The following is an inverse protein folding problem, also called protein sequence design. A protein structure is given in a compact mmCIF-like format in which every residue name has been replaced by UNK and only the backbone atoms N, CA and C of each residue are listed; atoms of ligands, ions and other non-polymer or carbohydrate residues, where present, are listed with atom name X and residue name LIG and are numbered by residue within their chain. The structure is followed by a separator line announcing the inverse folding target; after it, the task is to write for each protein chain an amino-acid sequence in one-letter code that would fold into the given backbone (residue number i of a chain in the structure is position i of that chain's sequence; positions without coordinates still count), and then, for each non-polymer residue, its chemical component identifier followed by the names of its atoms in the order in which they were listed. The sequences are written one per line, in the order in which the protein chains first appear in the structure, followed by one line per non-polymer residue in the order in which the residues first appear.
data_IF_903188953239
#
_entry.id   IF_903188953239
#
_cell.length_a   1.000
_cell.length_b   1.000
_cell.length_c   1.000
_cell.angle_alpha   90.00
_cell.angle_beta   90.00
_cell.angle_gamma   90.00
#
_symmetry.space_group_name_H-M   'P 1'
#
loop_
_entity.id
_entity.type
_entity.pdbx_description
1 polymer ?
#
# COMPACT_ATOMS: atom_id res chain seq x y z
N UNK A 1 2.89 -21.59 -0.60
CA UNK A 1 2.28 -20.18 -0.13
C UNK A 1 2.18 -18.73 -0.64
N UNK A 2 1.10 -18.57 -0.46
CA UNK A 2 0.31 -17.46 -0.90
C UNK A 2 1.11 -16.38 -0.94
N UNK A 3 1.74 -15.10 -2.18
CA UNK A 3 2.73 -14.29 -2.03
C UNK A 3 2.60 -13.14 -1.21
N UNK A 4 1.48 -13.55 0.12
CA UNK A 4 1.04 -12.28 0.75
C UNK A 4 0.73 -13.22 2.01
N UNK A 5 1.29 -14.15 2.35
CA UNK A 5 1.46 -14.89 3.77
C UNK A 5 2.84 -15.02 3.95
N UNK A 6 3.20 -15.17 5.15
CA UNK A 6 4.79 -14.94 6.04
C UNK A 6 4.30 -16.48 7.02
N UNK A 7 5.15 -17.49 7.63
CA UNK A 7 4.94 -18.07 8.88
C UNK A 7 5.50 -17.12 9.75
N UNK A 8 5.17 -17.34 11.13
CA UNK A 8 5.58 -16.42 12.20
C UNK A 8 6.79 -17.57 12.78
N UNK A 9 7.77 -16.75 13.69
CA UNK A 9 8.46 -17.85 14.49
C UNK A 9 8.09 -18.48 15.21
N UNK A 10 6.47 -18.35 15.80
CA UNK A 10 5.60 -19.11 16.72
C UNK A 10 4.81 -20.20 16.29
N UNK A 11 5.05 -20.51 14.75
CA UNK A 11 4.28 -21.80 14.11
C UNK A 11 3.07 -20.80 13.36
N UNK A 12 2.73 -19.71 13.28
CA UNK A 12 0.71 -19.34 13.02
C UNK A 12 1.37 -18.26 11.63
N UNK A 13 0.48 -18.23 10.69
CA UNK A 13 0.46 -17.62 9.50
C UNK A 13 0.21 -16.10 9.97
N UNK A 14 0.40 -15.21 9.15
CA UNK A 14 0.69 -14.23 9.26
C UNK A 14 0.40 -12.85 7.61
N UNK A 15 -0.70 -12.67 6.91
CA UNK A 15 -0.64 -11.71 5.85
C UNK A 15 -0.72 -10.38 6.17
N UNK A 16 -0.50 -9.23 5.23
CA UNK A 16 0.13 -8.54 5.37
C UNK A 16 -0.90 -7.61 4.55
N UNK A 17 -1.09 -6.78 5.55
CA UNK A 17 -1.51 -5.29 4.87
C UNK A 17 -1.59 -4.09 4.87
N UNK A 18 -1.84 -3.44 4.10
CA UNK A 18 -1.62 -2.05 3.78
C UNK A 18 -2.80 -1.42 4.25
N UNK A 19 -2.26 -0.44 4.76
CA UNK A 19 -3.46 0.50 5.18
C UNK A 19 -2.70 1.96 4.95
N UNK A 20 -3.97 2.61 4.22
CA UNK A 20 -3.41 4.33 3.67
C UNK A 20 -4.11 5.68 5.08
N UNK A 21 -3.49 6.45 5.28
CA UNK A 21 -3.99 7.32 5.68
C UNK A 21 -3.68 8.79 5.20
N UNK A 22 -5.07 9.36 4.82
CA UNK A 22 -4.88 10.42 3.47
C UNK A 22 -5.44 11.69 4.32
N UNK A 23 -4.67 12.91 4.03
CA UNK A 23 -4.68 14.08 4.48
C UNK A 23 -6.33 14.64 4.08
N UNK A 24 -6.75 15.62 4.97
CA UNK A 24 -8.43 15.75 4.79
C UNK A 24 -8.60 16.32 3.44
N UNK A 25 -7.33 17.35 2.72
CA UNK A 25 -7.67 18.03 1.24
C UNK A 25 -7.47 16.90 -0.07
N UNK A 26 -6.93 15.72 0.37
CA UNK A 26 -7.07 14.47 -0.69
C UNK A 26 -8.29 13.38 -0.34
N UNK A 27 -9.24 13.73 1.01
CA UNK A 27 -9.94 12.28 1.57
C UNK A 27 -11.62 12.69 0.68
N UNK A 28 -12.41 13.15 0.14
CA UNK A 28 -13.11 13.38 -0.68
C UNK A 28 -13.16 13.17 -2.15
N UNK A 29 -11.82 13.18 -2.26
CA UNK A 29 -11.66 12.85 -3.91
C UNK A 29 -11.19 11.60 -3.57
N UNK A 30 -10.63 10.90 -2.63
CA UNK A 30 -10.45 9.57 -2.41
C UNK A 30 -11.56 8.16 -3.02
N UNK A 31 -10.86 7.51 -4.01
CA UNK A 31 -12.32 6.46 -4.16
C UNK A 31 -12.19 4.85 -3.76
N UNK A 32 -10.59 4.85 -3.67
CA UNK A 32 -9.80 3.67 -3.30
C UNK A 32 -10.40 2.74 -1.32
N UNK A 33 -9.90 2.04 -1.66
CA UNK A 33 -10.02 1.28 -0.30
C UNK A 33 -9.04 2.23 0.83
N UNK A 34 -9.48 2.22 1.63
CA UNK A 34 -8.43 2.85 2.83
C UNK A 34 -7.34 1.77 3.32
N UNK A 35 -7.60 0.17 2.87
CA UNK A 35 -7.18 -1.48 3.45
C UNK A 35 -6.71 -1.86 1.94
N UNK A 36 -5.82 -2.41 1.72
CA UNK A 36 -5.18 -3.67 0.66
C UNK A 36 -4.42 -4.30 1.44
N UNK A 37 -4.77 -5.73 0.48
CA UNK A 37 -3.52 -6.87 0.98
C UNK A 37 -2.16 -6.57 0.56
N UNK A 38 -1.09 -6.78 0.79
CA UNK A 38 0.05 -6.24 0.28
C UNK A 38 0.30 -7.33 -1.46
N UNK A 39 -0.48 -8.26 -1.55
CA UNK A 39 -0.54 -9.34 -3.13
C UNK A 39 -1.24 -7.71 -4.22
N UNK A 40 -1.41 -6.80 -3.78
CA UNK A 40 -1.83 -6.01 -4.82
C UNK A 40 -0.48 -4.88 -4.88
N UNK A 41 0.30 -4.83 -4.41
CA UNK A 41 1.67 -4.26 -4.44
C UNK A 41 2.57 -5.12 -5.43
N UNK A 42 2.52 -6.63 -5.25
CA UNK A 42 3.22 -7.68 -6.16
C UNK A 42 2.33 -7.76 -6.95
N UNK A 43 1.41 -7.43 -7.62
CA UNK A 43 0.68 -7.91 -9.25
C UNK A 43 1.17 -7.53 -10.03
N UNK A 44 2.06 -8.40 -10.93
CA UNK A 44 2.37 -8.50 -12.20
C UNK A 44 2.73 -7.47 -13.61
N UNK A 45 4.11 -6.95 -12.91
CA UNK A 45 4.62 -6.70 -14.14
C UNK A 45 6.02 -6.15 -13.24
N UNK A 46 6.24 -6.18 -11.99
CA UNK A 46 7.61 -5.84 -11.21
C UNK A 46 8.73 -7.19 -11.40
N UNK A 47 8.89 -7.84 -12.48
CA UNK A 47 8.77 -8.97 -12.66
C UNK A 47 10.81 -9.00 -12.88
N UNK A 48 11.00 -7.46 -12.41
CA UNK A 48 12.59 -7.24 -12.47
C UNK A 48 13.11 -7.42 -10.67
N UNK A 49 11.80 -7.35 -9.65
CA UNK A 49 11.91 -7.87 -8.39
C UNK A 49 11.46 -9.32 -8.27
N UNK A 50 12.50 -10.40 -8.42
CA UNK A 50 11.80 -11.64 -8.13
C UNK A 50 12.46 -11.87 -6.62
N UNK A 51 13.01 -11.13 -5.79
CA UNK A 51 13.38 -11.38 -4.42
C UNK A 51 12.10 -10.91 -3.26
N UNK A 52 11.69 -9.49 -3.71
CA UNK A 52 10.66 -8.94 -2.67
C UNK A 52 9.54 -10.16 -1.97
N UNK A 53 9.76 -9.93 -1.29
CA UNK A 53 8.77 -10.74 -0.14
C UNK A 53 8.46 -10.11 1.17
N UNK A 54 7.21 -10.52 1.69
CA UNK A 54 6.27 -10.31 2.41
C UNK A 54 7.17 -9.22 3.48
N UNK A 55 7.93 -10.23 3.99
CA UNK A 55 8.21 -9.32 4.89
C UNK A 55 9.25 -8.14 5.18
N UNK A 56 9.79 -7.85 3.84
CA UNK A 56 10.28 -6.92 3.36
C UNK A 56 9.70 -5.51 3.78
N UNK A 57 8.01 -5.44 3.76
CA UNK A 57 7.46 -4.90 3.75
C UNK A 57 6.74 -4.90 5.28
N UNK A 58 7.11 -5.57 5.81
CA UNK A 58 5.98 -5.38 6.99
C UNK A 58 6.79 -4.19 7.92
N UNK A 59 5.99 -3.66 8.85
CA UNK A 59 6.23 -2.44 9.74
C UNK A 59 6.82 -1.38 9.19
N UNK A 60 6.89 -1.54 7.86
CA UNK A 60 6.75 -0.10 6.68
C UNK A 60 5.96 0.56 7.56
N UNK A 61 6.09 2.28 7.48
CA UNK A 61 5.63 3.17 7.89
C UNK A 61 6.58 4.86 6.60
N UNK A 62 5.36 4.64 5.53
CA UNK A 62 6.41 5.76 5.15
C UNK A 62 5.19 7.16 4.63
N UNK A 63 5.60 8.60 4.11
CA UNK A 63 4.68 9.16 4.25
C UNK A 63 5.40 9.98 2.46
N UNK A 64 4.30 10.24 1.98
CA UNK A 64 4.36 10.80 0.47
C UNK A 64 3.64 12.18 0.39
N UNK A 65 4.47 12.88 -0.36
CA UNK A 65 3.74 14.06 -1.12
C UNK A 65 3.12 13.73 -2.17
N UNK A 66 1.76 13.76 -2.63
CA UNK A 66 1.24 13.58 -3.51
C UNK A 66 0.77 14.97 -4.31
N UNK A 67 0.85 15.10 -6.02
CA UNK A 67 -0.12 15.47 -6.24
C UNK A 67 -1.32 15.01 -7.97
N UNK A 68 -2.70 15.63 -7.79
CA UNK A 68 -3.76 14.82 -7.88
C UNK A 68 -4.30 15.71 -9.22
N UNK A 69 -3.95 15.31 -10.38
CA UNK A 69 -4.77 16.25 -11.59
C UNK A 69 -6.56 16.41 -11.24
N UNK A 70 -7.31 16.75 -12.09
CA UNK A 70 -8.48 16.72 -12.42
C UNK A 70 -9.52 15.76 -12.80
N UNK A 71 -8.23 15.03 -13.15
CA UNK A 71 -8.82 13.34 -13.80
C UNK A 71 -8.86 12.92 -12.47
N UNK A 72 -8.38 12.77 -11.76
CA UNK A 72 -8.47 12.21 -10.27
C UNK A 72 -6.78 11.27 -10.50
N UNK A 73 -6.02 11.36 -10.84
CA UNK A 73 -4.72 10.64 -11.05
C UNK A 73 -3.30 11.36 -10.51
N UNK A 74 -2.46 10.21 -9.86
CA UNK A 74 -1.43 11.12 -9.18
C UNK A 74 -0.40 10.78 -10.26
N UNK A 75 -0.13 12.79 -10.30
CA UNK A 75 1.08 12.92 -10.96
C UNK A 75 1.96 12.92 -10.20
N UNK A 76 2.26 13.38 -9.67
CA UNK A 76 3.82 13.53 -8.19
C UNK A 76 3.61 12.48 -7.10
N UNK A 77 4.56 11.91 -6.85
CA UNK A 77 4.59 11.01 -5.84
C UNK A 77 6.07 11.14 -5.06
N UNK A 78 6.37 11.70 -4.03
CA UNK A 78 7.48 12.15 -3.71
C UNK A 78 7.48 11.39 -1.54
N UNK A 79 8.59 10.41 -1.82
CA UNK A 79 8.86 10.58 -0.41
C UNK A 79 9.38 10.91 0.56
N UNK A 80 8.46 11.48 1.46
CA UNK A 80 8.97 12.75 2.73
C UNK A 80 9.69 11.96 3.84
N UNK A 81 10.03 10.82 4.13
CA UNK A 81 10.69 9.93 5.03
C UNK A 81 12.19 10.44 4.46
N UNK A 82 13.11 10.78 5.88
CA UNK A 82 14.37 11.26 5.68
C UNK A 82 15.43 10.15 5.21
N UNK A 83 15.11 8.77 5.87
CA UNK A 83 15.84 7.64 5.13
C UNK A 83 15.04 6.86 3.49
N UNK A 84 15.83 7.32 2.73
CA UNK A 84 15.11 6.26 1.33
C UNK A 84 15.27 5.05 1.91
N UNK A 85 14.46 4.15 1.15
CA UNK A 85 13.75 2.72 1.35
C UNK A 85 14.18 1.86 -0.06
N UNK A 86 14.55 1.09 -0.34
CA UNK A 86 14.76 0.40 -1.99
C UNK A 86 12.69 0.10 -2.20
N UNK A 87 12.23 -0.01 -1.34
CA UNK A 87 10.86 0.06 -1.45
C UNK A 87 10.16 0.91 -2.27
N UNK A 88 10.36 2.23 -1.39
CA UNK A 88 9.95 3.56 -1.50
C UNK A 88 9.22 3.62 -3.10
N UNK A 89 9.98 2.96 -4.32
CA UNK A 89 9.51 3.59 -5.48
C UNK A 89 8.41 2.37 -5.89
N UNK A 90 7.92 1.11 -5.02
CA UNK A 90 6.96 0.11 -5.26
C UNK A 90 5.73 0.58 -4.94
N UNK A 91 5.67 1.64 -3.62
CA UNK A 91 4.58 1.67 -2.96
C UNK A 91 4.54 3.50 -3.52
N UNK A 92 5.39 4.09 -4.41
CA UNK A 92 4.90 4.84 -5.06
C UNK A 92 4.62 4.50 -6.70
N UNK A 93 5.07 3.55 -7.19
CA UNK A 93 4.39 3.08 -8.06
C UNK A 93 2.86 2.69 -8.26
N UNK A 94 2.49 1.86 -6.73
CA UNK A 94 1.36 1.46 -6.68
C UNK A 94 0.25 2.55 -6.02
N UNK A 95 0.84 3.47 -5.27
CA UNK A 95 -0.09 4.95 -5.07
C UNK A 95 -0.63 5.33 -6.38
N UNK A 96 0.29 5.36 -7.63
CA UNK A 96 0.10 5.74 -8.87
C UNK A 96 -1.31 5.20 -9.44
N UNK A 97 -1.42 3.65 -9.16
CA UNK A 97 -2.34 3.21 -9.54
C UNK A 97 -3.62 3.27 -8.86
N UNK A 98 -3.36 3.99 -7.98
CA UNK A 98 -4.43 4.35 -6.96
C UNK A 98 -5.75 5.71 -7.89
N UNK A 99 -6.97 4.97 -8.21
CA UNK A 99 -7.60 6.35 -8.60
C UNK A 99 -8.35 7.14 -7.89
N UNK A 100 -8.35 8.48 -7.80
CA UNK A 100 -9.59 9.39 -7.30
C UNK A 100 -10.92 9.83 -8.14
N UNK A 101 -11.49 10.12 -6.98
CA UNK A 101 -12.56 11.21 -8.17
C UNK A 101 -12.33 12.43 -8.38
N UNK A 102 -12.08 12.76 -10.49
CA UNK A 102 -12.60 13.67 -11.05
C UNK A 102 -12.64 14.78 -9.95
N UNK A 103 -11.72 16.23 -9.93
CA UNK A 103 -12.31 17.42 -9.39
C UNK A 103 -12.37 18.48 -10.34
N UNK A 104 -12.92 19.79 -9.83
CA UNK A 104 -12.85 20.80 -10.50
C UNK A 104 -11.93 21.55 -10.23
N UNK A 105 -10.92 21.69 -9.59
CA UNK A 105 -9.81 22.18 -9.05
C UNK A 105 -8.46 21.78 -9.91
N UNK A 106 -7.40 22.33 -10.70
CA UNK A 106 -6.29 22.08 -11.72
C UNK A 106 -5.64 20.91 -11.07
N UNK A 107 -4.05 20.94 -10.25
CA UNK A 107 -3.76 20.29 -9.73
C UNK A 107 -3.42 20.42 -8.27
N UNK A 108 -4.14 19.50 -7.21
CA UNK A 108 -4.25 19.24 -6.28
C UNK A 108 -3.23 18.71 -5.22
N UNK A 109 -2.47 19.18 -4.04
CA UNK A 109 -1.52 18.52 -3.67
C UNK A 109 -1.84 18.08 -2.18
N UNK A 110 -1.82 16.71 -1.83
CA UNK A 110 -1.88 16.28 -0.33
C UNK A 110 -0.85 15.38 -0.06
N UNK A 111 -1.48 15.02 1.69
CA UNK A 111 0.01 14.08 2.06
C UNK A 111 -0.52 12.55 2.55
N UNK A 112 -0.05 11.52 1.62
CA UNK A 112 -0.35 10.45 2.60
C UNK A 112 0.30 9.47 3.41
N UNK A 113 0.02 8.72 4.11
CA UNK A 113 0.63 7.75 4.47
C UNK A 113 0.61 6.43 4.65
N UNK A 114 1.55 5.94 4.25
CA UNK A 114 1.26 4.03 3.88
C UNK A 114 2.14 3.23 4.98
N UNK A 115 1.33 2.04 5.50
CA UNK A 115 1.46 1.67 6.62
C UNK A 115 1.27 0.34 6.54
N UNK A 116 1.85 -0.89 6.24
CA UNK A 116 2.19 -2.24 6.52
C UNK A 116 2.07 -2.87 7.30
N UNK A 117 1.39 -3.77 8.00
CA UNK A 117 1.50 -4.36 9.29
C UNK A 117 0.75 -6.21 8.69
N UNK A 118 1.69 -6.81 9.95
CA UNK A 118 1.25 -8.13 9.51
C UNK A 118 0.22 -8.02 10.79
N UNK A 119 -0.95 -9.41 9.68
CA UNK A 119 -1.97 -9.94 10.68
C UNK A 119 -1.95 -11.18 10.86
N UNK A 120 -1.98 -11.85 12.26
CA UNK A 120 -2.70 -13.80 12.22
C UNK A 120 -3.45 -13.48 11.50
N UNK A 121 -3.13 -14.74 10.15
CA UNK A 121 -4.56 -15.64 9.51
C UNK A 121 -5.22 -16.11 10.48
N UNK A 122 -6.20 -15.75 10.88
CA UNK A 122 -7.27 -16.55 11.21
C UNK A 122 -7.33 -17.45 10.23
N UNK A 123 -6.61 -18.68 11.04
CA UNK A 123 -7.60 -20.38 10.04
C UNK A 123 -8.67 -20.59 11.25
N UNK A 124 -9.96 -20.23 10.36
CA UNK A 124 -11.05 -20.72 10.42
C UNK A 124 -11.07 -22.11 10.92
N UNK A 125 -11.47 -22.12 12.02
CA UNK A 125 -10.96 -23.91 12.38
C UNK A 125 -12.17 -24.57 11.55
N UNK A 126 -11.71 -25.68 10.65
CA UNK A 126 -12.27 -26.59 10.39
C UNK A 126 -13.32 -26.76 11.66
N UNK A 127 -14.91 -26.85 11.47
CA UNK A 127 -15.47 -27.88 13.00
C UNK A 127 -15.17 -29.05 12.27
N UNK A 128 -14.25 -29.97 12.17
CA UNK A 128 -14.67 -31.47 11.89
C UNK A 128 -15.41 -32.20 13.15
N UNK A 129 -16.81 -32.66 12.43
CA UNK A 129 -17.97 -33.42 13.21
C UNK A 129 -18.60 -32.72 14.35
#
# INVERSE_FOLDING_TARGET
MPRDVVESRKGGMIEGKITVEIDEVLRERWSGSSAHSVSGLLSREDQKVKEIRLRDFLGMDRRFLISVNNRGEIETCQVLNPEEHELDGLLSRWLRRQALKPGKEGLLWGKIRVKVRGLPVEVSGIEED
#
